data_IF_769997118274
#
_entry.id   IF_769997118274
#
_cell.length_a   1.000
_cell.length_b   1.000
_cell.length_c   1.000
_cell.angle_alpha   90.00
_cell.angle_beta   90.00
_cell.angle_gamma   90.00
#
_symmetry.space_group_name_H-M   'P 1'
#
loop_
_entity.id
_entity.type
_entity.pdbx_description
1 polymer ?
#
# COMPACT_ATOMS: atom_id res chain seq x y z
N UNK A 1 -14.12 -33.84 -9.66
CA UNK A 1 -12.81 -34.11 -8.63
C UNK A 1 -11.92 -33.15 -9.54
N UNK A 2 -11.74 -32.10 -8.70
CA UNK A 2 -10.01 -31.38 -9.03
C UNK A 2 -9.12 -32.09 -8.10
N UNK A 3 -8.21 -32.53 -8.09
CA UNK A 3 -7.47 -33.55 -7.71
C UNK A 3 -6.90 -32.97 -5.58
N UNK A 4 -6.87 -31.15 -5.44
CA UNK A 4 -6.82 -30.93 -4.73
C UNK A 4 -5.33 -30.10 -4.70
N UNK A 5 -4.37 -30.82 -5.90
CA UNK A 5 -3.11 -30.44 -5.86
C UNK A 5 -2.94 -29.11 -6.91
N UNK A 6 -1.90 -28.06 -6.50
CA UNK A 6 -1.69 -26.99 -7.67
C UNK A 6 -0.20 -27.73 -7.60
N UNK A 7 0.04 -27.73 -9.25
CA UNK A 7 1.05 -27.51 -9.62
C UNK A 7 2.16 -26.24 -10.20
N UNK A 8 3.39 -26.25 -9.18
CA UNK A 8 3.99 -24.99 -8.96
C UNK A 8 5.26 -25.62 -10.39
N UNK A 9 4.79 -24.48 -11.20
CA UNK A 9 6.70 -24.81 -11.56
C UNK A 9 7.40 -23.68 -11.29
N UNK A 10 8.89 -24.16 -11.04
CA UNK A 10 10.38 -23.10 -10.15
C UNK A 10 11.26 -23.68 -11.28
N UNK A 11 11.92 -22.86 -12.14
CA UNK A 11 12.99 -23.37 -12.67
C UNK A 11 12.73 -24.45 -13.33
N UNK A 12 12.07 -24.33 -14.15
CA UNK A 12 11.62 -25.75 -15.18
C UNK A 12 11.27 -26.75 -14.36
N UNK A 13 10.95 -26.76 -13.25
CA UNK A 13 10.55 -28.29 -12.38
C UNK A 13 8.90 -28.09 -11.94
N UNK A 14 8.45 -29.42 -12.35
CA UNK A 14 6.72 -29.56 -11.76
C UNK A 14 6.77 -29.83 -10.14
N UNK A 15 6.26 -28.93 -9.06
CA UNK A 15 6.17 -29.58 -8.03
C UNK A 15 4.69 -29.86 -7.60
N UNK A 16 4.56 -31.54 -7.08
CA UNK A 16 3.49 -31.51 -6.66
C UNK A 16 3.14 -31.26 -4.79
N UNK A 17 2.13 -29.84 -4.73
CA UNK A 17 2.33 -29.71 -3.01
C UNK A 17 1.04 -29.90 -2.44
N UNK A 18 1.27 -30.80 -1.19
CA UNK A 18 0.09 -31.29 -0.53
C UNK A 18 -0.50 -29.95 0.16
N UNK A 19 -1.43 -29.72 1.03
CA UNK A 19 -2.50 -29.03 1.54
C UNK A 19 -1.65 -27.72 1.95
N UNK A 20 -0.39 -28.35 3.09
CA UNK A 20 -0.37 -27.29 3.83
C UNK A 20 1.05 -26.84 3.17
N UNK A 21 1.66 -28.02 2.50
CA UNK A 21 3.10 -27.12 1.13
C UNK A 21 2.10 -25.81 0.32
N UNK A 22 0.83 -25.62 -0.38
CA UNK A 22 -0.03 -25.14 -0.62
C UNK A 22 0.22 -23.85 -0.39
N UNK A 23 -0.77 -23.89 0.79
CA UNK A 23 -1.32 -22.63 1.96
C UNK A 23 0.21 -22.11 2.18
N UNK A 24 1.56 -23.05 2.60
CA UNK A 24 2.56 -22.00 2.80
C UNK A 24 3.28 -21.12 1.75
N UNK A 25 3.05 -21.71 0.65
CA UNK A 25 3.83 -21.69 -0.53
C UNK A 25 2.70 -20.08 -0.99
N UNK A 26 1.46 -20.13 -0.92
CA UNK A 26 0.79 -19.06 -0.80
C UNK A 26 1.21 -17.94 0.30
N UNK A 27 1.22 -18.22 1.49
CA UNK A 27 1.62 -17.06 2.14
C UNK A 27 2.99 -16.67 1.58
N UNK A 28 4.06 -16.96 1.26
CA UNK A 28 5.30 -16.75 0.68
C UNK A 28 4.87 -16.06 -0.50
N UNK A 29 3.96 -15.84 -1.25
CA UNK A 29 3.78 -15.19 -2.07
C UNK A 29 2.94 -13.88 -1.73
N UNK A 30 2.41 -13.80 -0.59
CA UNK A 30 1.59 -12.87 0.01
C UNK A 30 2.67 -11.97 0.89
N UNK A 31 3.31 -12.73 1.53
CA UNK A 31 4.50 -11.75 1.90
C UNK A 31 5.24 -10.89 0.59
N UNK A 32 6.02 -11.65 0.22
CA UNK A 32 6.53 -11.16 -1.15
C UNK A 32 5.75 -9.87 -1.58
N UNK A 33 4.54 -9.84 -2.04
CA UNK A 33 3.73 -8.83 -2.72
C UNK A 33 3.52 -7.48 -1.50
N UNK A 34 3.02 -7.88 -0.22
CA UNK A 34 2.93 -7.24 0.69
C UNK A 34 3.84 -6.43 1.29
N UNK A 35 5.39 -6.95 1.00
CA UNK A 35 6.58 -6.13 1.59
C UNK A 35 6.95 -5.61 0.39
N UNK A 36 6.95 -5.68 -0.76
CA UNK A 36 6.92 -4.68 -2.04
C UNK A 36 6.26 -3.41 -1.94
N UNK A 37 5.00 -3.79 -1.40
CA UNK A 37 3.56 -2.41 -1.74
C UNK A 37 4.19 -1.67 -0.27
N UNK A 38 4.20 -2.17 0.66
CA UNK A 38 5.12 -1.55 2.15
C UNK A 38 6.14 -0.49 1.41
N UNK A 39 7.21 -1.44 0.81
CA UNK A 39 8.28 -0.77 0.76
C UNK A 39 8.17 0.67 -0.26
N UNK A 40 7.23 0.40 -1.37
CA UNK A 40 6.54 1.22 -2.24
C UNK A 40 5.88 2.57 -1.38
N UNK A 41 5.04 2.82 -0.97
CA UNK A 41 4.26 3.16 0.03
C UNK A 41 4.92 4.50 0.60
N UNK A 42 6.10 3.69 1.22
CA UNK A 42 7.25 4.34 2.01
C UNK A 42 8.01 5.72 1.05
N UNK A 43 8.63 4.86 0.10
CA UNK A 43 9.59 5.34 -0.65
C UNK A 43 8.06 6.74 -1.28
N UNK A 44 7.45 6.55 -1.72
CA UNK A 44 6.06 7.71 -2.29
C UNK A 44 5.72 8.29 -1.00
N UNK A 45 5.80 7.87 0.46
CA UNK A 45 5.79 9.41 1.23
C UNK A 45 6.89 9.89 1.36
N UNK A 46 8.06 9.52 1.38
CA UNK A 46 9.41 10.12 1.67
C UNK A 46 9.27 11.25 0.39
N UNK A 47 9.09 10.35 -0.82
CA UNK A 47 9.06 11.53 -2.16
C UNK A 47 7.88 13.15 -1.73
N UNK A 48 7.37 12.51 -1.28
CA UNK A 48 5.79 13.30 -1.08
C UNK A 48 6.73 14.51 0.03
N UNK A 49 7.41 14.56 1.37
CA UNK A 49 7.60 14.99 2.03
C UNK A 49 8.67 15.66 1.70
N UNK A 50 9.76 15.11 0.89
CA UNK A 50 10.76 15.94 0.32
C UNK A 50 10.36 17.02 -0.95
N UNK A 51 9.40 16.71 -1.58
CA UNK A 51 8.61 17.51 -2.29
C UNK A 51 7.98 18.96 -1.99
N UNK A 52 7.08 18.35 -0.43
CA UNK A 52 6.76 19.40 0.17
C UNK A 52 7.54 20.16 1.38
N UNK A 53 9.02 20.01 1.98
CA UNK A 53 9.84 20.55 2.19
C UNK A 53 11.16 21.14 1.26
N UNK A 54 10.76 20.95 -0.06
CA UNK A 54 11.30 21.89 -1.09
C UNK A 54 11.20 23.44 -1.28
N UNK A 55 11.63 24.02 -0.16
CA UNK A 55 11.67 25.47 -0.52
C UNK A 55 12.84 26.42 -1.46
N UNK A 56 11.88 27.25 -2.41
CA UNK A 56 12.90 27.59 -2.80
C UNK A 56 13.17 29.37 -2.60
N UNK A 57 14.55 29.91 -2.60
CA UNK A 57 14.51 31.37 -2.71
C UNK A 57 13.89 32.01 -3.98
N UNK A 58 13.32 32.85 -3.85
CA UNK A 58 12.68 34.03 -4.71
C UNK A 58 13.58 34.33 -6.01
N UNK A 59 14.75 34.68 -5.83
CA UNK A 59 15.86 35.04 -6.26
C UNK A 59 16.33 34.06 -7.78
N UNK A 60 15.66 32.83 -7.64
CA UNK A 60 15.54 32.23 -9.07
C UNK A 60 15.07 32.20 -10.01
N UNK A 61 14.01 33.21 -9.93
CA UNK A 61 12.74 33.27 -10.62
C UNK A 61 12.69 35.28 -10.93
N UNK A 62 12.99 35.45 -12.76
CA UNK A 62 12.99 36.64 -13.22
C UNK A 62 11.44 37.38 -12.90
N UNK A 63 11.47 38.61 -13.44
CA UNK A 63 10.47 39.60 -13.15
C UNK A 63 9.22 38.98 -13.67
N UNK A 64 9.54 38.30 -15.05
CA UNK A 64 8.60 37.63 -15.78
C UNK A 64 7.67 36.74 -15.19
N UNK A 65 8.58 35.84 -14.63
CA UNK A 65 8.39 34.29 -14.18
C UNK A 65 7.42 34.87 -12.64
N UNK A 66 7.83 35.81 -12.12
CA UNK A 66 7.47 36.11 -10.53
C UNK A 66 6.03 36.92 -11.09
N UNK A 67 5.51 37.58 -12.19
CA UNK A 67 4.06 37.93 -12.13
C UNK A 67 3.56 36.92 -12.71
N UNK A 68 3.94 35.63 -13.71
CA UNK A 68 3.50 34.33 -13.79
C UNK A 68 2.87 34.10 -12.85
N UNK A 69 4.12 33.16 -11.75
CA UNK A 69 3.61 32.37 -10.29
C UNK A 69 2.41 33.34 -9.32
N UNK A 70 2.33 34.63 -9.74
CA UNK A 70 1.28 35.50 -8.67
C UNK A 70 -0.20 35.49 -9.29
N UNK A 71 -0.07 35.71 -10.87
CA UNK A 71 -1.27 35.18 -11.93
C UNK A 71 -2.11 33.51 -11.67
N UNK A 72 -1.02 32.19 -11.86
CA UNK A 72 -1.18 30.91 -12.31
C UNK A 72 -1.22 30.23 -11.06
N UNK A 73 -0.19 30.76 -9.67
CA UNK A 73 -0.12 29.92 -8.55
C UNK A 73 1.11 29.03 -9.18
N UNK A 74 1.49 28.87 -10.18
CA UNK A 74 3.23 28.36 -10.46
C UNK A 74 3.64 28.80 -11.78
N UNK A 75 5.04 28.67 -11.53
CA UNK A 75 6.16 28.77 -13.27
C UNK A 75 6.64 28.07 -12.94
N UNK A 76 6.86 27.41 -14.54
CA UNK A 76 7.70 26.22 -14.81
C UNK A 76 9.43 27.20 -14.82
N UNK A 77 10.75 26.88 -14.42
CA UNK A 77 11.68 27.33 -14.30
C UNK A 77 13.04 26.70 -14.98
N UNK A 78 13.52 26.47 -16.06
CA UNK A 78 14.69 25.18 -16.46
C UNK A 78 13.79 23.82 -16.45
N UNK A 79 14.52 22.92 -15.49
CA UNK A 79 13.45 21.67 -15.26
C UNK A 79 13.01 21.57 -13.91
N UNK A 80 12.70 22.51 -13.32
CA UNK A 80 12.02 22.59 -11.91
C UNK A 80 10.46 23.63 -12.40
N UNK A 81 9.26 23.00 -11.60
CA UNK A 81 7.95 23.82 -11.18
C UNK A 81 7.94 24.37 -9.95
N UNK A 82 8.08 25.58 -9.99
CA UNK A 82 7.68 26.22 -8.67
C UNK A 82 6.32 26.77 -8.47
N UNK A 83 5.76 26.80 -7.52
CA UNK A 83 4.60 27.22 -7.06
C UNK A 83 4.66 28.05 -5.16
N UNK A 84 3.81 28.24 -5.39
CA UNK A 84 3.65 29.33 -3.51
C UNK A 84 2.58 28.57 -2.88
N UNK A 85 2.95 28.37 -1.42
CA UNK A 85 2.39 27.70 -0.62
C UNK A 85 2.22 28.63 0.69
N UNK A 86 1.19 29.07 1.43
CA UNK A 86 1.26 30.56 2.13
C UNK A 86 2.54 31.29 1.33
N UNK A 87 2.81 32.35 2.18
CA UNK A 87 4.47 33.00 2.10
C UNK A 87 5.68 32.37 1.23
N UNK A 88 5.47 30.81 0.93
CA UNK A 88 7.01 30.29 0.98
C UNK A 88 6.83 30.29 -0.76
N UNK A 89 7.73 30.06 -1.50
CA UNK A 89 7.99 29.32 -2.84
C UNK A 89 8.55 28.51 -2.56
N UNK A 90 7.94 26.82 -3.13
CA UNK A 90 8.29 25.77 -3.32
C UNK A 90 8.75 25.40 -4.89
N UNK A 91 9.00 24.26 -5.26
CA UNK A 91 9.82 24.02 -5.65
C UNK A 91 10.11 22.31 -5.99
N UNK A 92 9.83 21.48 -7.50
CA UNK A 92 9.50 20.09 -7.32
C UNK A 92 10.62 19.79 -8.62
N UNK A 93 11.10 18.63 -9.58
CA UNK A 93 11.43 18.55 -10.76
C UNK A 93 10.52 18.16 -11.48
N UNK A 94 10.30 18.84 -12.38
CA UNK A 94 9.64 18.29 -13.14
C UNK A 94 10.14 17.08 -13.81
N UNK A 95 8.83 16.17 -13.95
CA UNK A 95 8.96 14.77 -14.39
C UNK A 95 8.89 14.51 -16.03
N UNK A 96 10.14 14.24 -16.52
CA UNK A 96 9.98 14.07 -17.88
C UNK A 96 9.75 12.30 -18.57
N UNK A 97 9.14 12.46 -19.88
CA UNK A 97 8.52 11.22 -19.85
C UNK A 97 10.11 10.27 -20.09
N UNK A 98 11.15 10.70 -20.29
CA UNK A 98 12.44 9.64 -19.97
C UNK A 98 13.32 9.22 -18.82
N UNK A 99 11.99 10.11 -17.59
CA UNK A 99 13.03 9.93 -16.54
C UNK A 99 12.12 8.72 -15.79
N UNK A 100 10.59 8.04 -16.74
CA UNK A 100 9.81 6.98 -16.17
C UNK A 100 10.36 5.81 -15.77
N UNK A 101 11.50 5.94 -17.20
CA UNK A 101 12.08 4.51 -17.71
C UNK A 101 12.95 4.20 -15.87
N UNK A 102 12.90 4.91 -15.37
CA UNK A 102 13.94 4.82 -13.97
C UNK A 102 13.04 5.13 -12.69
N UNK A 103 12.05 4.15 -12.24
CA UNK A 103 10.72 4.09 -11.30
C UNK A 103 11.73 2.93 -11.04
N UNK A 104 12.49 2.81 -10.59
CA UNK A 104 13.08 1.59 -9.31
C UNK A 104 12.44 1.21 -8.39
N UNK A 105 11.63 0.34 -8.42
CA UNK A 105 10.59 -0.03 -7.76
C UNK A 105 11.53 0.02 -5.93
N UNK A 106 11.60 0.41 -5.21
CA UNK A 106 11.96 0.40 -4.19
C UNK A 106 12.55 -1.03 -3.50
N UNK A 107 13.40 -1.17 -3.17
CA UNK A 107 13.78 -2.40 -2.91
C UNK A 107 13.59 -2.54 -0.64
N UNK A 108 12.50 -3.48 -0.86
CA UNK A 108 12.16 -4.36 0.76
C UNK A 108 13.03 -4.35 1.87
N UNK A 109 13.08 -4.14 2.79
CA UNK A 109 13.92 -3.52 3.95
C UNK A 109 13.41 -4.60 5.00
N UNK A 110 14.36 -5.00 5.84
CA UNK A 110 14.02 -6.16 7.11
C UNK A 110 12.68 -5.57 7.51
N UNK A 111 12.48 -4.53 7.91
CA UNK A 111 11.45 -3.95 8.08
C UNK A 111 9.77 -4.45 7.45
N UNK A 112 10.01 -3.84 6.37
CA UNK A 112 8.88 -4.54 5.58
C UNK A 112 8.11 -5.87 5.11
N UNK A 113 9.70 -6.64 5.60
CA UNK A 113 9.26 -8.26 5.45
C UNK A 113 8.79 -8.56 6.80
N UNK A 114 8.84 -7.96 7.75
CA UNK A 114 8.72 -8.51 9.31
C UNK A 114 7.45 -7.94 9.37
N UNK A 115 6.79 -6.67 8.93
CA UNK A 115 5.37 -6.29 9.07
C UNK A 115 4.57 -7.11 7.67
N UNK A 116 5.11 -7.58 6.58
CA UNK A 116 4.37 -8.08 5.39
C UNK A 116 4.24 -9.91 6.61
N UNK A 117 5.13 -10.26 7.12
CA UNK A 117 4.42 -11.65 7.54
C UNK A 117 4.07 -11.23 9.05
N UNK A 118 3.31 -10.25 9.75
CA UNK A 118 2.79 -10.11 10.52
C UNK A 118 1.67 -9.82 10.12
N UNK A 119 1.28 -8.81 8.98
CA UNK A 119 -0.50 -8.83 8.11
C UNK A 119 -0.62 -10.24 7.94
N UNK A 120 0.25 -10.85 6.84
CA UNK A 120 0.11 -11.95 6.20
C UNK A 120 -0.58 -13.47 7.03
N UNK A 121 0.25 -13.81 8.40
CA UNK A 121 -0.36 -14.62 9.19
C UNK A 121 -1.54 -14.37 10.06
N UNK A 122 -1.81 -12.84 10.05
CA UNK A 122 -2.84 -12.65 11.11
C UNK A 122 -3.68 -12.61 9.93
N UNK A 123 -3.79 -12.51 8.23
CA UNK A 123 -4.58 -12.25 7.43
C UNK A 123 -5.60 -14.10 7.49
N UNK A 124 -4.20 -14.58 7.26
CA UNK A 124 -5.17 -16.24 6.97
C UNK A 124 -5.54 -17.28 8.66
N UNK A 125 -5.40 -16.54 9.58
CA UNK A 125 -5.88 -16.96 10.79
C UNK A 125 -7.43 -16.42 10.71
N UNK A 126 -7.68 -15.04 10.18
CA UNK A 126 -8.74 -14.64 10.02
C UNK A 126 -9.74 -15.70 9.11
N UNK A 127 -8.92 -15.97 8.07
CA UNK A 127 -9.64 -16.95 6.82
C UNK A 127 -9.73 -18.04 7.68
N UNK A 128 -8.75 -18.71 8.32
CA UNK A 128 -8.86 -19.99 8.80
C UNK A 128 -9.95 -20.13 10.06
N UNK A 129 -10.03 -19.11 10.80
CA UNK A 129 -11.48 -19.04 12.07
C UNK A 129 -12.97 -18.94 11.10
N UNK A 130 -12.73 -18.33 9.69
CA UNK A 130 -14.27 -18.67 8.92
C UNK A 130 -13.83 -19.87 8.38
N UNK A 131 -13.24 -20.83 8.10
CA UNK A 131 -13.15 -22.36 7.66
C UNK A 131 -12.44 -21.78 6.26
N UNK A 132 -12.01 -21.23 5.94
CA UNK A 132 -11.63 -20.84 4.71
C UNK A 132 -10.08 -21.08 4.62
N UNK A 133 -9.87 -21.33 3.35
CA UNK A 133 -7.88 -21.84 3.44
C UNK A 133 -7.08 -20.28 2.77
N UNK A 134 -7.80 -19.67 1.99
CA UNK A 134 -7.00 -18.44 1.20
C UNK A 134 -7.47 -16.84 2.05
N UNK A 135 -6.82 -15.67 2.13
CA UNK A 135 -7.98 -14.64 2.66
C UNK A 135 -8.35 -14.12 1.63
N UNK A 136 -9.63 -13.79 2.13
CA UNK A 136 -10.81 -12.82 1.24
C UNK A 136 -10.20 -11.55 0.68
N UNK A 137 -10.40 -11.16 -0.46
CA UNK A 137 -10.48 -9.99 -0.98
C UNK A 137 -11.31 -8.88 -0.75
N UNK A 138 -11.08 -7.17 0.21
CA UNK A 138 -12.10 -6.11 -0.30
C UNK A 138 -12.89 -5.97 -1.66
N UNK A 139 -14.15 -6.21 -0.94
CA UNK A 139 -15.21 -6.31 -2.70
C UNK A 139 -15.89 -4.73 -2.00
N UNK A 140 -15.32 -3.78 -3.26
CA UNK A 140 -15.86 -2.67 -3.13
C UNK A 140 -17.44 -2.26 -3.75
N UNK A 141 -18.25 -1.51 -2.77
CA UNK A 141 -19.74 -1.24 -3.17
C UNK A 141 -19.74 -0.84 -4.73
N UNK A 142 -19.19 -0.60 -5.27
CA UNK A 142 -19.54 -0.15 -6.71
C UNK A 142 -20.02 -1.38 -7.30
N UNK A 143 -19.04 -2.66 -6.87
CA UNK A 143 -20.14 -3.61 -7.52
C UNK A 143 -21.50 -3.66 -7.23
N UNK A 144 -22.19 -4.35 -7.88
CA UNK A 144 -23.64 -4.29 -8.04
C UNK A 144 -24.55 -5.61 -6.99
N UNK A 145 -23.27 -6.26 -6.35
CA UNK A 145 -23.24 -7.33 -5.23
C UNK A 145 -23.61 -7.13 -4.12
N UNK A 146 -23.35 -6.18 -3.78
CA UNK A 146 -23.01 -5.60 -1.84
C UNK A 146 -24.42 -5.07 -1.78
N UNK A 147 -24.91 -4.37 -2.97
CA UNK A 147 -25.71 -2.89 -2.76
C UNK A 147 -24.89 -1.84 -2.62
N UNK A 148 -25.57 -0.43 -3.47
CA UNK A 148 -24.71 0.79 -3.40
C UNK A 148 -24.36 1.25 -2.57
N UNK A 149 -23.08 1.52 -2.00
CA UNK A 149 -22.48 2.19 -0.70
C UNK A 149 -21.68 1.25 0.30
N UNK A 150 -21.72 -0.43 -0.01
CA UNK A 150 -21.45 -1.36 1.31
C UNK A 150 -19.98 -1.64 0.65
N UNK A 151 -18.85 -1.20 1.27
CA UNK A 151 -18.02 -1.85 0.91
C UNK A 151 -17.11 -3.02 2.05
N UNK A 152 -17.20 -4.15 1.95
CA UNK A 152 -16.40 -5.00 2.25
C UNK A 152 -15.13 -5.47 2.46
N UNK A 153 -14.24 -5.33 3.59
CA UNK A 153 -13.21 -5.10 4.17
C UNK A 153 -12.31 -6.44 4.15
N UNK A 154 -11.47 -6.82 3.26
CA UNK A 154 -10.68 -8.12 3.10
C UNK A 154 -10.32 -8.64 4.19
N UNK A 155 -9.50 -10.02 3.96
CA UNK A 155 -8.52 -10.10 5.49
C UNK A 155 -7.38 -9.47 5.61
N UNK A 156 -6.58 -9.10 4.53
CA UNK A 156 -5.57 -8.36 4.32
C UNK A 156 -5.56 -6.97 4.61
N UNK A 157 -6.61 -6.04 3.89
CA UNK A 157 -6.98 -5.46 4.91
C UNK A 157 -7.35 -4.59 6.27
N UNK A 158 -8.17 -5.97 6.40
CA UNK A 158 -8.06 -5.97 8.00
C UNK A 158 -7.17 -6.06 8.78
N UNK A 159 -6.51 -7.38 8.37
CA UNK A 159 -5.33 -7.26 9.03
C UNK A 159 -4.37 -6.38 8.94
N UNK A 160 -4.00 -5.63 8.25
CA UNK A 160 -2.87 -4.36 8.23
C UNK A 160 -3.25 -3.27 9.53
N UNK A 161 -4.79 -3.06 9.36
CA UNK A 161 -5.41 -1.78 10.52
C UNK A 161 -5.07 -2.44 11.72
N UNK A 162 -5.32 -3.54 11.76
CA UNK A 162 -5.16 -4.68 13.20
C UNK A 162 -3.46 -4.44 13.48
N UNK A 163 -2.90 -4.40 12.51
CA UNK A 163 -1.22 -3.94 12.80
C UNK A 163 -0.68 -3.14 13.09
N UNK A 164 -1.55 -1.72 12.83
CA UNK A 164 -1.17 -0.69 12.54
C UNK A 164 -2.11 0.02 13.96
N UNK A 165 -2.83 -0.87 14.52
CA UNK A 165 -3.73 -0.05 15.61
C UNK A 165 -5.00 0.36 15.65
N UNK A 166 -5.05 0.42 14.24
CA UNK A 166 -6.25 1.17 13.66
C UNK A 166 -7.71 0.48 14.12
N UNK A 167 -7.60 -0.97 13.96
CA UNK A 167 -9.09 -1.95 13.77
C UNK A 167 -8.46 -2.78 15.22
N UNK A 168 -9.26 -3.60 15.81
CA UNK A 168 -9.11 -4.45 16.94
C UNK A 168 -8.80 -5.66 16.38
N UNK A 169 -7.75 -6.42 16.74
CA UNK A 169 -7.53 -7.83 16.17
C UNK A 169 -9.51 -8.63 16.75
N UNK A 170 -9.80 -9.39 15.82
CA UNK A 170 -11.06 -9.54 16.54
C UNK A 170 -10.60 -10.78 17.57
N UNK A 171 -10.86 -9.79 18.93
CA UNK A 171 -10.88 -10.39 20.15
C UNK A 171 -11.92 -11.60 20.29
N UNK A 172 -11.85 -12.49 21.17
CA UNK A 172 -13.10 -12.99 21.71
C UNK A 172 -14.07 -12.02 22.22
N UNK A 173 -14.10 -10.62 22.35
CA UNK A 173 -15.08 -10.04 23.07
C UNK A 173 -15.92 -9.15 21.92
N UNK A 174 -15.75 -9.00 20.66
CA UNK A 174 -16.08 -8.32 19.58
C UNK A 174 -17.20 -9.26 18.65
N UNK A 175 -18.63 -9.50 19.62
CA UNK A 175 -19.84 -9.12 19.18
C UNK A 175 -20.78 -9.47 20.58
N UNK A 176 -20.58 -9.76 21.36
CA UNK A 176 -21.25 -9.84 22.60
C UNK A 176 -20.85 -9.10 23.98
N UNK A 177 -19.41 -8.10 24.25
CA UNK A 177 -19.24 -7.81 24.78
C UNK A 177 -20.20 -6.71 25.77
N UNK A 178 -21.21 -7.85 25.76
CA UNK A 178 -22.16 -6.65 27.01
C UNK A 178 -20.97 -6.82 28.28
N UNK A 179 -20.92 -5.32 29.07
CA UNK A 179 -19.73 -5.31 30.44
C UNK A 179 -20.94 -6.22 31.25
N UNK A 180 -20.17 -7.45 31.52
CA UNK A 180 -20.62 -7.95 33.02
C UNK A 180 -19.66 -7.30 34.19
N UNK A 181 -19.80 -5.91 34.17
CA UNK A 181 -20.13 -5.57 35.95
C UNK A 181 -20.74 -6.59 36.58
N UNK A 182 -20.13 -6.77 37.03
CA UNK A 182 -20.75 -7.37 38.21
C UNK A 182 -20.21 -6.54 39.62
#
# INVERSE_FOLDING_TARGET
MRNGFIYLIRGGQLLILDKKAQVNSLKQDYIKHVAHSLAQKEAEQQRYEVQESAIADWDVLNEDQIDQIKRTGHVVAGRRVYYIVGNKLNSFKRIELNDMERVTTPAAQDVHWQKAREIVDLAFTYAHLEERTIPSNTIYGHNRKLGKGLDLIGDLELAQLAVEGEASAISDNDWWGIGMMA
#
